data_IF_192967963665
#
_entry.id   IF_192967963665
#
_cell.length_a   1.000
_cell.length_b   1.000
_cell.length_c   1.000
_cell.angle_alpha   90.00
_cell.angle_beta   90.00
_cell.angle_gamma   90.00
#
_symmetry.space_group_name_H-M   'P 1'
#
loop_
_entity.id
_entity.type
_entity.pdbx_description
1 polymer ?
#
# COMPACT_ATOMS: atom_id res chain seq x y z
N UNK A 1 -15.79 -7.77 18.42
CA UNK A 1 -14.95 -7.87 19.21
C UNK A 1 -14.43 -6.63 18.89
N UNK A 2 -12.93 -5.84 19.73
CA UNK A 2 -12.80 -4.55 19.73
C UNK A 2 -10.95 -4.84 19.14
N UNK A 3 -10.81 -4.39 17.84
CA UNK A 3 -9.79 -4.32 16.98
C UNK A 3 -9.00 -3.02 17.53
N UNK A 4 -8.07 -3.30 18.29
CA UNK A 4 -7.14 -2.15 18.76
C UNK A 4 -6.15 -1.58 17.30
N UNK A 5 -6.18 -0.35 18.34
CA UNK A 5 -5.02 0.45 16.75
C UNK A 5 -3.60 0.25 16.62
N UNK A 6 -2.74 -0.36 17.69
CA UNK A 6 -1.88 -1.18 17.81
C UNK A 6 -1.67 -2.59 16.79
N UNK A 7 -3.15 -2.71 16.62
CA UNK A 7 -2.89 -4.30 15.57
C UNK A 7 -3.04 -3.83 14.62
N UNK A 8 -3.72 -3.08 14.14
CA UNK A 8 -4.20 -2.37 12.66
C UNK A 8 -2.37 -1.68 12.39
N UNK A 9 -1.77 -1.04 13.15
CA UNK A 9 -0.52 -0.61 13.00
C UNK A 9 0.59 -1.56 12.47
N UNK A 10 0.57 -2.98 13.53
CA UNK A 10 1.43 -3.54 13.05
C UNK A 10 0.95 -4.51 11.87
N UNK A 11 -0.15 -4.85 11.42
CA UNK A 11 -1.18 -5.19 10.16
C UNK A 11 -0.28 -4.62 8.78
N UNK A 12 -0.83 -3.06 9.00
CA UNK A 12 -0.52 -2.13 7.93
C UNK A 12 1.14 -1.90 7.79
N UNK A 13 2.08 -2.26 8.86
CA UNK A 13 3.51 -2.10 8.29
C UNK A 13 4.03 -3.62 7.69
N UNK A 14 3.46 -4.27 8.59
CA UNK A 14 3.20 -6.17 7.72
C UNK A 14 3.06 -6.07 6.39
N UNK A 15 2.21 -5.53 6.22
CA UNK A 15 1.29 -5.17 4.47
C UNK A 15 2.45 -4.39 3.66
N UNK A 16 3.17 -3.27 4.12
CA UNK A 16 4.07 -2.32 3.77
C UNK A 16 5.15 -3.00 3.18
N UNK A 17 5.73 -4.15 4.39
CA UNK A 17 6.87 -4.67 4.69
C UNK A 17 6.79 -5.86 3.34
N UNK A 18 5.63 -6.62 3.34
CA UNK A 18 5.68 -7.60 2.58
C UNK A 18 6.14 -7.32 0.67
N UNK A 19 4.36 -6.60 0.93
CA UNK A 19 4.46 -5.68 -0.28
C UNK A 19 5.88 -4.57 -0.88
N UNK A 20 6.56 -4.51 -0.16
CA UNK A 20 7.75 -3.56 -0.52
C UNK A 20 8.72 -5.09 -0.82
N UNK A 21 8.87 -6.11 -0.26
CA UNK A 21 9.94 -7.32 -0.54
C UNK A 21 9.69 -8.34 -2.02
N UNK A 22 7.87 -8.47 -2.16
CA UNK A 22 7.55 -9.47 -3.19
C UNK A 22 7.57 -8.10 -4.35
N UNK A 23 6.70 -7.04 -4.25
CA UNK A 23 7.32 -6.27 -5.77
C UNK A 23 8.75 -5.67 -5.95
N UNK A 24 9.53 -5.59 -4.93
CA UNK A 24 10.72 -4.99 -5.36
C UNK A 24 11.90 -6.69 -6.24
N UNK A 25 11.30 -7.64 -5.45
CA UNK A 25 12.07 -9.15 -6.25
C UNK A 25 12.20 -8.78 -7.93
N UNK A 26 11.07 -7.85 -8.43
CA UNK A 26 10.92 -8.06 -10.13
C UNK A 26 12.28 -6.91 -10.80
N UNK A 27 12.51 -5.89 -9.58
CA UNK A 27 13.53 -4.36 -9.92
C UNK A 27 14.40 -5.14 -10.54
N UNK A 28 15.45 -5.82 -10.13
CA UNK A 28 16.57 -5.96 -10.52
C UNK A 28 16.58 -6.30 -12.06
N UNK A 29 15.64 -6.81 -12.73
CA UNK A 29 15.93 -7.53 -14.05
C UNK A 29 16.05 -5.87 -15.13
N UNK A 30 16.07 -4.55 -14.29
CA UNK A 30 16.04 -3.31 -14.84
C UNK A 30 17.36 -2.68 -14.59
N UNK A 31 18.17 -2.84 -13.58
CA UNK A 31 19.31 -2.57 -13.10
C UNK A 31 20.67 -2.36 -13.34
N UNK A 32 21.09 -2.91 -15.03
CA UNK A 32 21.54 -2.70 -16.04
C UNK A 32 22.32 -1.57 -16.60
N UNK A 33 21.10 -0.29 -16.53
CA UNK A 33 21.29 0.81 -17.55
C UNK A 33 21.57 2.03 -16.55
N UNK A 34 21.38 1.93 -14.99
CA UNK A 34 21.58 3.02 -14.10
C UNK A 34 20.06 3.67 -13.80
N UNK A 35 19.95 4.75 -12.77
CA UNK A 35 18.70 4.42 -12.36
C UNK A 35 17.51 5.37 -13.20
N UNK A 36 17.72 6.15 -13.42
CA UNK A 36 17.02 7.12 -14.29
C UNK A 36 16.23 5.57 -15.82
N UNK A 37 17.43 5.69 -16.66
CA UNK A 37 17.24 4.26 -17.46
C UNK A 37 16.15 3.43 -16.95
N UNK A 38 16.57 2.57 -15.91
CA UNK A 38 16.06 1.81 -15.45
C UNK A 38 13.96 2.03 -15.03
N UNK A 39 14.11 2.95 -14.56
CA UNK A 39 12.62 3.43 -13.88
C UNK A 39 12.18 3.42 -15.53
N UNK A 40 12.75 4.58 -16.35
CA UNK A 40 11.97 5.04 -17.71
C UNK A 40 11.47 3.34 -18.88
N UNK A 41 12.61 2.56 -18.64
CA UNK A 41 12.30 1.14 -19.18
C UNK A 41 11.03 0.39 -18.01
N UNK A 42 11.43 0.06 -16.63
CA UNK A 42 10.35 0.17 -16.14
C UNK A 42 8.44 0.18 -16.47
N UNK A 43 8.51 1.40 -16.46
CA UNK A 43 7.00 2.02 -17.24
C UNK A 43 6.80 1.58 -18.34
N UNK A 44 7.86 1.95 -19.05
CA UNK A 44 7.89 1.37 -21.14
C UNK A 44 6.85 -0.17 -20.82
N UNK A 45 7.74 -0.95 -20.10
CA UNK A 45 7.43 -2.38 -20.07
C UNK A 45 5.71 -2.17 -19.54
N UNK A 46 5.73 -1.96 -18.19
CA UNK A 46 4.51 -1.70 -17.16
C UNK A 46 3.25 -0.96 -17.94
N UNK A 47 3.14 -0.24 -19.01
CA UNK A 47 2.32 0.31 -19.86
C UNK A 47 2.63 0.15 -20.68
N UNK A 48 3.64 -0.19 -21.79
CA UNK A 48 2.72 0.18 -23.40
C UNK A 48 3.47 -1.76 -23.58
N UNK A 49 4.58 -2.40 -23.59
CA UNK A 49 4.84 -3.48 -23.95
C UNK A 49 4.01 -4.63 -22.64
N UNK A 50 3.19 -3.99 -21.59
CA UNK A 50 2.78 -4.94 -21.21
C UNK A 50 1.56 -5.99 -22.15
N UNK A 51 1.37 -7.12 -21.82
CA UNK A 51 0.41 -8.09 -22.66
C UNK A 51 -1.26 -7.37 -21.89
N UNK A 52 -1.83 -7.51 -22.37
CA UNK A 52 -3.75 -6.80 -22.12
C UNK A 52 -4.09 -7.17 -20.86
N UNK A 53 -3.71 -8.27 -19.91
CA UNK A 53 -3.79 -8.37 -18.64
C UNK A 53 -3.02 -7.12 -17.74
N UNK A 54 -1.71 -7.66 -17.89
CA UNK A 54 -1.37 -6.58 -17.02
C UNK A 54 -1.46 -5.30 -17.84
N UNK A 55 -1.80 -4.53 -19.09
CA UNK A 55 -2.48 -3.27 -19.14
C UNK A 55 -3.54 -2.77 -18.52
N UNK A 56 -4.57 -3.91 -18.30
CA UNK A 56 -5.62 -3.93 -17.29
C UNK A 56 -5.29 -3.60 -15.50
N UNK A 57 -4.46 -4.26 -15.06
CA UNK A 57 -4.28 -4.07 -13.82
C UNK A 57 -3.56 -3.04 -14.33
N UNK A 58 -2.83 -2.49 -14.96
CA UNK A 58 -1.76 -1.00 -14.67
C UNK A 58 -3.02 -0.04 -14.49
N UNK A 59 -3.77 -0.46 -15.43
CA UNK A 59 -4.75 0.98 -15.84
C UNK A 59 -5.55 0.53 -13.75
N UNK A 60 -6.34 -0.38 -13.78
CA UNK A 60 -6.60 -0.63 -12.43
C UNK A 60 -6.00 0.15 -10.95
N UNK A 61 -4.67 -0.24 -10.79
CA UNK A 61 -3.87 0.19 -10.12
C UNK A 61 -3.86 1.84 -9.99
N UNK A 62 -3.56 2.45 -11.01
CA UNK A 62 -3.44 4.12 -11.13
C UNK A 62 -4.83 4.81 -10.92
N UNK A 63 -5.69 4.18 -10.92
CA UNK A 63 -7.06 4.69 -10.61
C UNK A 63 -7.41 4.66 -9.15
N UNK A 64 -7.20 3.07 -9.06
CA UNK A 64 -7.00 3.24 -7.40
C UNK A 64 -6.02 3.83 -6.55
N UNK A 65 -4.81 4.14 -7.33
CA UNK A 65 -3.72 5.05 -6.73
C UNK A 65 -4.53 7.02 -6.42
N UNK A 66 -5.02 6.75 -7.39
CA UNK A 66 -5.46 8.27 -6.84
C UNK A 66 -6.17 8.11 -6.42
N UNK A 67 -7.79 7.35 -6.03
CA UNK A 67 -8.58 7.43 -4.87
C UNK A 67 -7.77 7.26 -3.78
N UNK A 68 -7.05 6.67 -3.66
CA UNK A 68 -6.04 6.32 -2.19
C UNK A 68 -5.27 7.94 -1.63
N UNK A 69 -4.78 8.49 -2.89
CA UNK A 69 -4.10 10.06 -2.80
C UNK A 69 -5.29 10.53 -2.27
N UNK A 70 -6.37 11.15 -3.23
CA UNK A 70 -7.41 11.61 -2.91
C UNK A 70 -7.94 12.17 -1.46
N UNK A 71 -7.79 10.62 -0.37
CA UNK A 71 -8.36 10.24 0.84
C UNK A 71 -6.87 10.40 1.49
N UNK A 72 -5.91 10.18 1.28
CA UNK A 72 -4.82 10.44 1.91
C UNK A 72 -4.65 11.73 2.24
N UNK A 73 -4.92 12.93 1.58
CA UNK A 73 -4.60 14.17 1.32
C UNK A 73 -5.72 14.69 2.49
N UNK A 74 -7.33 14.41 1.92
CA UNK A 74 -8.12 14.89 2.89
C UNK A 74 -7.85 14.48 4.38
N UNK A 75 -7.87 12.91 4.49
CA UNK A 75 -7.41 12.58 5.76
C UNK A 75 -5.99 13.27 6.68
N UNK A 76 -5.19 13.45 5.75
CA UNK A 76 -4.37 13.80 7.00
C UNK A 76 -4.03 15.39 6.83
N UNK A 77 -4.96 16.07 6.37
CA UNK A 77 -6.16 17.45 6.68
C UNK A 77 -6.66 17.24 8.07
N UNK A 78 -7.68 16.67 8.47
CA UNK A 78 -8.35 15.67 9.55
C UNK A 78 -8.13 15.99 10.65
N UNK A 79 -7.19 14.95 10.71
CA UNK A 79 -6.59 14.20 11.62
C UNK A 79 -5.41 15.08 12.16
N UNK A 80 -4.52 15.47 11.15
CA UNK A 80 -3.37 16.46 11.39
C UNK A 80 -1.97 15.40 11.12
N UNK A 81 -2.03 14.37 10.26
CA UNK A 81 -0.56 13.45 9.76
C UNK A 81 0.02 14.32 9.46
N UNK A 82 0.97 14.38 9.64
CA UNK A 82 2.31 15.08 8.93
C UNK A 82 2.85 14.67 7.88
N UNK A 83 3.34 14.99 6.74
CA UNK A 83 4.45 14.61 5.76
C UNK A 83 3.70 14.10 4.39
N UNK A 84 1.90 14.38 4.42
CA UNK A 84 1.39 13.70 3.45
C UNK A 84 2.25 13.79 1.98
N UNK A 85 2.88 14.80 1.56
CA UNK A 85 3.60 14.38 0.15
C UNK A 85 4.87 13.16 0.13
N UNK A 86 5.17 13.23 1.43
CA UNK A 86 6.38 12.07 1.69
C UNK A 86 5.60 10.64 1.08
N UNK A 87 4.66 10.28 1.67
CA UNK A 87 3.69 9.03 1.22
C UNK A 87 3.19 9.14 -0.58
N UNK A 88 3.14 10.43 -0.55
CA UNK A 88 2.49 9.99 -2.68
C UNK A 88 3.92 9.98 -3.13
N UNK A 89 4.90 10.77 -2.80
CA UNK A 89 6.36 10.66 -3.59
C UNK A 89 6.30 8.75 -3.66
N UNK A 90 6.52 8.58 -2.32
CA UNK A 90 6.94 7.19 -1.98
C UNK A 90 5.70 6.28 -2.81
N UNK A 91 4.48 6.82 -3.11
CA UNK A 91 3.67 5.63 -4.13
C UNK A 91 4.11 5.32 -5.36
N UNK A 92 4.44 6.99 -5.52
CA UNK A 92 4.87 6.72 -7.01
C UNK A 92 6.39 6.27 -7.57
N UNK A 93 7.96 6.58 -6.48
CA UNK A 93 8.96 6.28 -7.06
C UNK A 93 8.59 4.72 -6.39
N UNK A 94 7.98 4.04 -5.22
CA UNK A 94 8.10 2.92 -4.34
C UNK A 94 7.32 1.78 -4.88
N UNK A 95 6.21 1.87 -4.42
CA UNK A 95 4.96 1.11 -4.95
C UNK A 95 3.73 2.42 -3.82
N UNK A 96 2.53 2.05 -4.48
CA UNK A 96 1.40 2.75 -3.64
C UNK A 96 1.07 1.84 -2.74
N UNK A 97 0.64 -0.20 -2.91
CA UNK A 97 0.95 -0.50 -1.88
C UNK A 97 2.08 -0.41 -0.52
N UNK A 98 2.86 -0.21 -0.70
CA UNK A 98 3.55 -0.01 0.22
C UNK A 98 3.56 1.44 0.94
N UNK A 99 3.34 2.38 0.30
CA UNK A 99 3.42 4.15 1.00
C UNK A 99 1.68 4.27 1.25
N UNK A 100 0.58 3.44 0.72
CA UNK A 100 -0.84 3.91 1.44
C UNK A 100 -0.78 2.76 2.95
N UNK A 101 -0.21 1.65 2.89
CA UNK A 101 -0.27 0.98 4.04
C UNK A 101 0.92 1.83 5.16
N UNK A 102 1.74 2.67 5.05
CA UNK A 102 2.34 3.40 6.00
C UNK A 102 1.91 4.73 6.23
N UNK A 103 0.94 4.90 5.41
CA UNK A 103 0.03 6.06 5.71
C UNK A 103 -1.28 6.14 6.71
N UNK A 104 -1.40 4.56 6.43
CA UNK A 104 -2.61 4.13 7.61
C UNK A 104 -1.68 3.76 8.42
N UNK A 105 -0.57 2.90 8.81
CA UNK A 105 -0.17 3.40 10.42
C UNK A 105 -0.15 4.73 10.98
N UNK A 106 0.62 5.51 10.00
CA UNK A 106 0.62 6.67 10.98
C UNK A 106 -0.82 7.33 11.24
N UNK A 107 -1.47 7.35 10.65
CA UNK A 107 -3.15 7.44 10.58
C UNK A 107 -3.44 7.29 12.01
N UNK A 108 -3.51 5.78 12.29
CA UNK A 108 -3.59 5.41 13.54
C UNK A 108 -2.71 5.72 14.62
N UNK A 109 -1.76 5.89 14.44
CA UNK A 109 -1.04 6.54 15.38
C UNK A 109 -1.60 7.87 15.86
N UNK A 110 -1.86 8.35 14.73
CA UNK A 110 -2.51 10.30 14.78
C UNK A 110 -3.71 10.24 15.50
N UNK A 111 -4.47 9.31 15.21
CA UNK A 111 -6.20 8.92 15.51
C UNK A 111 -5.63 8.98 17.20
N UNK A 112 -5.04 7.92 17.66
CA UNK A 112 -5.00 7.46 18.87
C UNK A 112 -4.20 8.44 20.12
N UNK A 113 -3.45 10.05 19.31
CA UNK A 113 -2.78 10.49 19.64
C UNK A 113 -3.86 11.85 20.38
N UNK A 114 -4.43 11.55 19.04
CA UNK A 114 -5.80 12.97 18.91
C UNK A 114 -6.90 13.32 19.39
N UNK A 115 -7.34 11.68 19.49
CA UNK A 115 -8.86 11.21 20.38
C UNK A 115 -8.59 10.66 21.69
N UNK A 116 -8.71 11.16 22.65
CA UNK A 116 -8.72 10.12 23.98
C UNK A 116 -9.62 9.15 24.40
N UNK A 117 -10.49 9.10 23.53
CA UNK A 117 -11.93 8.69 23.45
C UNK A 117 -11.73 7.31 22.43
N UNK A 118 -11.38 7.36 21.67
CA UNK A 118 -10.75 6.42 20.32
C UNK A 118 -9.99 5.40 21.19
N UNK A 119 -10.83 4.19 21.32
CA UNK A 119 -10.28 2.67 21.49
C UNK A 119 -9.87 1.92 20.93
N UNK A 120 -10.59 2.24 19.68
CA UNK A 120 -10.19 1.26 18.70
C UNK A 120 -11.38 0.77 17.93
N UNK A 121 -11.39 0.07 17.07
CA UNK A 121 -13.04 -0.05 15.84
C UNK A 121 -13.63 -1.29 16.39
N UNK A 122 -15.30 -1.61 16.29
CA UNK A 122 -15.65 -2.47 16.34
C UNK A 122 -15.96 -3.43 15.53
N UNK A 123 -15.68 -4.74 15.43
CA UNK A 123 -15.56 -5.75 14.24
C UNK A 123 -16.08 -6.75 15.01
N UNK A 124 -16.94 -7.91 13.74
CA UNK A 124 -17.29 -9.21 13.73
C UNK A 124 -16.28 -9.90 14.18
N UNK A 125 -16.27 -10.80 14.05
CA UNK A 125 -15.36 -12.37 14.17
C UNK A 125 -15.11 -12.81 12.73
N UNK A 126 -16.17 -12.54 11.76
CA UNK A 126 -16.84 -13.63 10.68
C UNK A 126 -15.73 -12.25 9.36
N UNK A 127 -15.78 -11.08 9.91
CA UNK A 127 -14.89 -9.59 8.75
C UNK A 127 -13.70 -9.88 9.47
N UNK A 128 -13.01 -10.58 10.69
CA UNK A 128 -11.38 -10.96 10.78
C UNK A 128 -11.03 -12.23 9.88
N UNK A 129 -11.87 -13.32 10.05
CA UNK A 129 -11.24 -14.46 9.48
C UNK A 129 -11.27 -14.00 8.04
N UNK A 130 -12.25 -13.22 7.40
CA UNK A 130 -12.12 -12.76 5.89
C UNK A 130 -11.30 -12.20 5.41
N UNK A 131 -10.61 -11.28 6.89
CA UNK A 131 -9.24 -10.48 6.50
C UNK A 131 -7.91 -11.53 6.29
N UNK A 132 -8.17 -12.41 7.55
CA UNK A 132 -6.93 -12.91 7.55
C UNK A 132 -7.18 -13.86 6.20
N UNK A 133 -8.27 -14.40 5.56
CA UNK A 133 -7.81 -15.34 4.39
C UNK A 133 -7.65 -14.54 3.12
N UNK A 134 -7.76 -12.89 2.95
CA UNK A 134 -7.62 -12.40 1.95
C UNK A 134 -6.47 -12.21 1.85
N UNK A 135 -5.75 -12.25 3.01
CA UNK A 135 -4.29 -11.68 3.34
C UNK A 135 -3.85 -12.92 2.58
N UNK A 136 -4.17 -14.22 3.34
CA UNK A 136 -2.79 -15.47 3.02
C UNK A 136 -3.14 -15.61 1.64
N UNK A 137 -4.00 -15.68 1.15
CA UNK A 137 -4.68 -15.89 -0.43
C UNK A 137 -3.67 -15.07 -1.10
N UNK A 138 -3.46 -13.22 -0.93
CA UNK A 138 -3.20 -12.77 -1.69
C UNK A 138 -1.41 -12.88 -1.37
N UNK A 139 -0.95 -13.50 -0.09
CA UNK A 139 0.53 -13.46 -0.08
C UNK A 139 0.97 -14.65 -0.95
N UNK A 140 -0.17 -16.01 -1.04
CA UNK A 140 0.17 -17.27 -1.70
C UNK A 140 0.28 -16.99 -3.10
N UNK A 141 -0.53 -16.10 -3.40
CA UNK A 141 -0.75 -15.63 -5.07
C UNK A 141 0.23 -14.66 -5.03
N UNK A 142 0.62 -14.17 -4.29
CA UNK A 142 2.12 -13.20 -5.03
C UNK A 142 3.39 -13.92 -5.21
N UNK A 143 3.30 -14.54 -3.74
CA UNK A 143 4.66 -16.15 -3.85
C UNK A 143 4.81 -16.45 -5.22
N UNK A 144 3.65 -17.43 -5.87
CA UNK A 144 2.96 -17.96 -6.71
C UNK A 144 3.60 -17.04 -8.50
N UNK A 145 3.80 -15.93 -8.03
CA UNK A 145 4.44 -15.00 -9.43
C UNK A 145 5.34 -14.42 -9.02
N UNK A 146 6.37 -14.92 -7.83
CA UNK A 146 7.68 -14.39 -7.69
C UNK A 146 8.90 -14.76 -9.19
#
# INVERSE_FOLDING_TARGET
>A
MELKSRVLVAVYLLTAFLALLMSWAHLPAYFGSGFADANIQFWNDALFNANPAGKFLAVDVLFLAFACNVWMFIEARRIGVKYVYVYVIAGIVIAISVAFPLFMAARELRLVATDKHFTGYKIKTVDVITLVALFLIGVFAAFAIL
#
